data_IF_520725780712
#
_entry.id   IF_520725780712
#
_cell.length_a   1.000
_cell.length_b   1.000
_cell.length_c   1.000
_cell.angle_alpha   90.00
_cell.angle_beta   90.00
_cell.angle_gamma   90.00
#
_symmetry.space_group_name_H-M   'P 1'
#
loop_
_entity.id
_entity.type
_entity.pdbx_description
1 polymer ?
#
# COMPACT_ATOMS: atom_id res chain seq x y z
N UNK A 1 34.67 2.69 -15.50
CA UNK A 1 34.49 1.35 -15.48
C UNK A 1 34.66 1.20 -13.97
N UNK A 2 33.96 1.49 -13.04
CA UNK A 2 34.43 1.45 -11.23
C UNK A 2 33.16 1.65 -10.29
N UNK A 3 33.48 0.68 -9.98
CA UNK A 3 32.36 0.22 -8.99
C UNK A 3 31.66 1.00 -8.46
N UNK A 4 29.86 1.32 -9.04
CA UNK A 4 29.16 2.32 -7.89
C UNK A 4 28.72 1.42 -7.39
N UNK A 5 29.03 1.26 -5.90
CA UNK A 5 29.02 0.78 -4.46
C UNK A 5 27.66 0.73 -4.37
N UNK A 6 27.16 -0.53 -4.66
CA UNK A 6 25.97 -1.20 -4.07
C UNK A 6 26.08 -0.56 -2.46
N UNK A 7 25.38 0.29 -1.99
CA UNK A 7 25.08 0.19 -0.98
C UNK A 7 24.63 -1.13 -0.61
N UNK A 8 26.02 -1.23 0.13
CA UNK A 8 25.95 -2.74 0.89
C UNK A 8 24.85 -2.25 1.97
N UNK A 9 23.32 -2.63 2.08
CA UNK A 9 22.40 -2.00 3.25
C UNK A 9 23.71 -3.31 4.21
N UNK A 10 23.74 -1.86 5.46
CA UNK A 10 24.11 -2.50 6.74
C UNK A 10 22.60 -3.50 7.22
N UNK A 11 22.81 -4.31 6.68
CA UNK A 11 21.73 -5.38 6.88
C UNK A 11 20.84 -4.99 7.91
N UNK A 12 19.81 -4.75 7.48
CA UNK A 12 18.72 -3.84 8.39
C UNK A 12 18.62 -4.93 9.69
N UNK A 13 19.17 -4.89 11.58
CA UNK A 13 18.84 -5.39 12.20
C UNK A 13 17.45 -5.52 12.98
N UNK A 14 16.61 -6.41 12.01
CA UNK A 14 14.89 -6.31 12.20
C UNK A 14 15.15 -6.65 14.04
N UNK A 15 14.14 -6.25 15.03
CA UNK A 15 14.03 -5.85 16.02
C UNK A 15 14.20 -7.77 16.50
N UNK A 16 14.15 -8.60 17.91
CA UNK A 16 13.87 -9.96 18.15
C UNK A 16 14.67 -10.71 17.78
N UNK A 17 15.41 -10.55 17.17
CA UNK A 17 16.53 -11.41 16.11
C UNK A 17 15.93 -12.02 14.72
N UNK A 18 14.86 -11.42 14.52
CA UNK A 18 14.18 -11.49 13.20
C UNK A 18 14.92 -11.10 12.23
N UNK A 19 14.85 -12.25 10.92
CA UNK A 19 16.01 -12.01 9.93
C UNK A 19 15.58 -10.93 8.48
N UNK A 20 14.41 -10.81 8.32
CA UNK A 20 13.55 -9.96 7.62
C UNK A 20 12.33 -9.97 7.90
N UNK A 21 11.35 -8.58 7.37
CA UNK A 21 10.75 -7.93 7.48
C UNK A 21 9.44 -8.83 6.30
N UNK A 22 7.86 -8.53 6.97
CA UNK A 22 6.71 -8.96 6.15
C UNK A 22 5.86 -8.15 6.39
N UNK A 23 4.96 -7.65 5.83
CA UNK A 23 3.45 -6.50 6.10
C UNK A 23 2.98 -6.84 5.09
N UNK A 24 1.66 -6.62 5.21
CA UNK A 24 0.53 -6.91 4.00
C UNK A 24 0.05 -4.72 3.90
N UNK A 25 -0.51 -4.65 2.97
CA UNK A 25 -1.40 -3.32 2.72
C UNK A 25 -2.31 -4.16 1.80
N UNK A 26 -3.65 -4.51 2.87
CA UNK A 26 -4.79 -5.27 2.01
C UNK A 26 -5.88 -3.81 1.47
N UNK A 27 -5.76 -3.83 0.58
CA UNK A 27 -7.20 -3.23 -0.28
C UNK A 27 -8.56 -3.02 0.19
N UNK A 28 -9.39 -2.60 0.39
CA UNK A 28 -10.47 -2.67 0.98
C UNK A 28 -11.68 -2.67 -0.61
N UNK A 29 -11.08 -2.91 -1.64
CA UNK A 29 -11.70 -3.09 -2.99
C UNK A 29 -12.71 -5.01 -2.90
N UNK A 30 -13.58 -4.54 -2.87
CA UNK A 30 -14.29 -6.27 -3.14
C UNK A 30 -14.69 -6.50 -1.64
N UNK A 31 -14.12 -6.04 -0.93
CA UNK A 31 -14.21 -6.53 0.61
C UNK A 31 -15.37 -6.53 1.30
N UNK A 32 -15.81 -7.69 2.06
CA UNK A 32 -17.08 -7.46 2.67
C UNK A 32 -17.52 -8.54 3.64
N UNK A 33 -18.60 -8.58 4.28
CA UNK A 33 -18.99 -9.61 5.56
C UNK A 33 -18.64 -11.29 5.71
N UNK A 34 -18.91 -11.05 4.25
CA UNK A 34 -18.75 -12.97 3.82
C UNK A 34 -17.34 -13.28 3.76
N UNK A 35 -16.47 -12.11 3.07
CA UNK A 35 -14.99 -12.90 2.26
C UNK A 35 -13.84 -11.98 3.07
N UNK A 36 -13.86 -11.15 3.88
CA UNK A 36 -13.08 -10.25 4.80
C UNK A 36 -12.94 -11.65 6.10
N UNK A 37 -13.49 -11.20 7.20
CA UNK A 37 -13.35 -11.75 8.38
C UNK A 37 -13.04 -13.47 8.30
N UNK A 38 -13.03 -14.62 7.71
CA UNK A 38 -11.98 -15.51 7.55
C UNK A 38 -10.70 -15.48 7.22
N UNK A 39 -10.64 -14.76 6.16
CA UNK A 39 -8.83 -14.41 6.01
C UNK A 39 -8.01 -13.62 7.12
N UNK A 40 -8.51 -12.47 8.01
CA UNK A 40 -7.96 -11.94 8.68
C UNK A 40 -8.16 -13.18 9.92
N UNK A 41 -9.21 -13.85 10.20
CA UNK A 41 -9.03 -15.15 11.47
C UNK A 41 -7.50 -15.96 11.12
N UNK A 42 -7.84 -16.47 10.05
CA UNK A 42 -6.67 -17.28 9.65
C UNK A 42 -5.35 -16.69 10.04
N UNK A 43 -5.23 -15.09 9.61
CA UNK A 43 -4.05 -14.21 9.71
C UNK A 43 -3.25 -14.08 11.02
N UNK A 44 -4.61 -13.61 11.93
CA UNK A 44 -4.13 -13.97 13.19
C UNK A 44 -4.07 -14.68 13.79
N UNK A 45 -4.58 -16.10 13.67
CA UNK A 45 -4.05 -17.25 14.14
C UNK A 45 -2.54 -17.82 13.80
N UNK A 46 -2.52 -17.25 12.84
CA UNK A 46 -0.61 -17.49 12.44
C UNK A 46 0.03 -16.06 13.35
N UNK A 47 -0.19 -15.22 14.00
CA UNK A 47 -0.04 -14.09 14.51
C UNK A 47 0.74 -13.04 13.60
N UNK A 48 -0.04 -12.95 12.53
CA UNK A 48 0.41 -12.01 11.44
C UNK A 48 -0.32 -10.45 12.16
N UNK A 49 -0.12 -9.51 12.67
CA UNK A 49 -0.94 -8.15 12.20
C UNK A 49 -0.61 -7.48 11.02
N UNK A 50 -1.46 -7.14 10.20
CA UNK A 50 -1.72 -6.12 8.96
C UNK A 50 -1.84 -4.95 8.57
N UNK A 51 -2.21 -4.54 7.93
CA UNK A 51 -2.79 -3.29 7.22
C UNK A 51 -4.39 -3.54 6.79
N UNK A 52 -5.32 -3.10 7.30
CA UNK A 52 -6.59 -3.11 6.99
C UNK A 52 -6.81 -1.84 5.99
N UNK A 53 -6.56 -1.47 4.80
CA UNK A 53 -7.51 -0.35 4.93
C UNK A 53 -8.85 -0.19 4.48
N UNK A 54 -9.65 1.07 4.52
CA UNK A 54 -11.05 0.98 4.23
C UNK A 54 -11.43 2.19 3.83
N UNK A 55 -12.83 2.36 3.57
CA UNK A 55 -13.64 3.32 3.32
C UNK A 55 -14.57 4.10 4.15
N UNK A 56 -14.44 4.78 5.38
CA UNK A 56 -15.16 5.65 6.04
C UNK A 56 -16.50 5.90 6.07
N UNK A 57 -16.70 6.94 4.54
CA UNK A 57 -18.17 6.89 4.48
C UNK A 57 -18.30 6.41 2.52
N UNK A 58 -19.72 6.29 3.25
CA UNK A 58 -20.48 5.44 1.56
C UNK A 58 -20.72 6.51 0.60
N UNK A 59 -20.54 5.69 -1.23
CA UNK A 59 -20.49 6.25 -1.96
C UNK A 59 -21.92 7.62 -1.91
N UNK A 60 -21.74 8.33 -2.32
CA UNK A 60 -22.80 9.69 -2.21
C UNK A 60 -23.31 10.19 -3.51
N UNK A 61 -21.91 9.52 -4.10
CA UNK A 61 -22.06 10.10 -6.13
C UNK A 61 -21.49 8.94 -6.78
N UNK A 62 -22.19 9.28 -7.97
CA UNK A 62 -21.50 8.33 -8.56
C UNK A 62 -21.93 6.79 -8.82
N UNK A 63 -21.41 5.96 -9.46
CA UNK A 63 -21.42 4.31 -8.99
C UNK A 63 -19.90 3.72 -8.37
N UNK A 64 -20.04 2.97 -7.60
CA UNK A 64 -18.83 2.28 -7.07
C UNK A 64 -18.02 2.02 -8.28
N UNK A 65 -16.71 1.74 -8.08
CA UNK A 65 -15.75 1.56 -8.89
C UNK A 65 -15.29 -0.11 -9.07
N UNK A 66 -15.19 -0.60 -7.79
CA UNK A 66 -14.70 -1.69 -7.32
C UNK A 66 -15.84 -2.57 -6.83
N UNK A 67 -16.40 -1.69 -5.43
CA UNK A 67 -17.62 -2.50 -4.72
C UNK A 67 -16.79 -2.87 -3.35
N UNK A 68 -17.36 -3.40 -2.69
CA UNK A 68 -17.09 -3.44 -0.89
C UNK A 68 -18.05 -3.19 0.20
N UNK A 69 -17.81 -3.48 1.11
CA UNK A 69 -18.53 -3.26 2.18
C UNK A 69 -17.54 -1.86 2.85
N UNK A 70 -18.16 -0.43 2.93
CA UNK A 70 -17.66 0.72 3.60
C UNK A 70 -18.06 0.40 5.08
N UNK A 71 -17.54 1.63 6.23
CA UNK A 71 -17.45 1.29 7.34
C UNK A 71 -18.91 2.44 7.93
N UNK A 72 -19.82 3.08 6.80
CA UNK A 72 -21.19 3.20 6.54
C UNK A 72 -21.92 1.97 7.52
N UNK A 73 -21.56 0.90 7.04
CA UNK A 73 -22.45 -0.58 7.21
C UNK A 73 -21.66 -0.83 8.97
N UNK A 74 -22.86 -1.06 9.67
CA UNK A 74 -22.22 -0.68 11.33
C UNK A 74 -21.57 -2.44 11.63
N UNK A 75 -22.32 -3.18 10.78
CA UNK A 75 -21.27 -4.61 10.98
C UNK A 75 -19.84 -4.67 10.64
N UNK A 76 -19.84 -4.26 9.66
CA UNK A 76 -18.21 -3.93 8.97
C UNK A 76 -17.37 -2.77 9.66
N UNK A 77 -17.88 -1.75 9.72
CA UNK A 77 -17.35 -0.82 11.04
C UNK A 77 -17.23 -1.54 12.59
N UNK A 78 -17.80 -2.58 12.98
CA UNK A 78 -17.70 -3.13 14.50
C UNK A 78 -16.86 -4.05 14.22
N UNK A 79 -16.66 -4.59 12.71
CA UNK A 79 -15.22 -6.04 12.82
C UNK A 79 -14.27 -5.23 12.13
N UNK A 80 -14.29 -4.09 11.69
CA UNK A 80 -12.72 -3.41 11.61
C UNK A 80 -12.46 -2.45 13.11
N UNK A 81 -13.18 -2.22 13.65
CA UNK A 81 -12.88 -2.26 14.88
C UNK A 81 -12.50 -3.03 15.95
N UNK A 82 -12.86 -4.16 16.02
CA UNK A 82 -12.00 -5.41 16.66
C UNK A 82 -10.80 -5.87 16.23
N UNK A 83 -10.93 -5.54 15.06
CA UNK A 83 -9.58 -5.93 14.05
C UNK A 83 -8.52 -4.82 14.90
N UNK A 84 -8.76 -3.79 14.85
CA UNK A 84 -7.91 -2.52 15.87
C UNK A 84 -7.24 -2.95 17.18
N UNK A 85 -8.17 -3.21 17.77
CA UNK A 85 -8.29 -3.88 19.33
C UNK A 85 -7.41 -5.26 19.41
N UNK A 86 -7.61 -6.01 17.94
CA UNK A 86 -6.48 -7.35 17.92
C UNK A 86 -5.17 -6.65 17.76
N UNK A 87 -5.33 -5.42 17.09
CA UNK A 87 -3.71 -5.25 16.79
C UNK A 87 -3.31 -5.26 15.20
N UNK A 88 -4.20 -5.05 14.41
CA UNK A 88 -4.04 -4.75 13.12
C UNK A 88 -4.06 -3.16 13.04
N UNK A 89 -3.32 -2.47 11.95
CA UNK A 89 -3.79 -1.06 11.83
C UNK A 89 -4.92 -1.26 10.78
N UNK A 90 -5.26 0.53 10.88
CA UNK A 90 -6.44 0.61 9.81
C UNK A 90 -6.03 1.54 9.18
N UNK A 91 -6.25 1.34 8.02
CA UNK A 91 -5.47 2.34 6.69
C UNK A 91 -6.39 3.08 5.84
N UNK A 92 -6.23 3.79 5.24
CA UNK A 92 -7.00 4.20 4.18
C UNK A 92 -7.16 3.81 2.77
N UNK A 93 -8.03 3.54 1.87
CA UNK A 93 -8.10 3.93 0.06
C UNK A 93 -9.01 4.39 -0.53
N UNK A 94 -8.30 5.55 -0.01
CA UNK A 94 -9.28 7.01 -0.51
C UNK A 94 -10.35 7.17 0.75
N UNK A 95 -11.19 8.01 0.81
CA UNK A 95 -12.35 8.27 1.69
C UNK A 95 -13.74 7.93 1.44
N UNK A 96 -13.91 7.04 -0.13
CA UNK A 96 -15.28 6.36 -0.48
C UNK A 96 -14.59 5.55 -1.98
N UNK A 97 -15.05 4.59 -2.80
CA UNK A 97 -15.01 3.76 -3.87
C UNK A 97 -14.95 4.96 -5.46
N UNK A 98 -15.38 5.93 -4.99
CA UNK A 98 -15.98 7.14 -6.11
C UNK A 98 -14.32 8.00 -5.77
N UNK A 99 -14.43 9.26 -6.79
CA UNK A 99 -14.16 10.46 -7.08
C UNK A 99 -14.55 10.92 -5.98
N UNK A 100 -13.87 11.83 -4.97
CA UNK A 100 -14.67 12.69 -3.74
C UNK A 100 -14.18 13.69 -3.71
N UNK A 101 -15.50 14.61 -3.44
CA UNK A 101 -14.68 16.21 -3.46
C UNK A 101 -13.84 16.28 -2.03
N UNK A 102 -13.66 17.83 -2.02
CA UNK A 102 -12.78 18.33 -0.52
C UNK A 102 -13.28 17.88 0.75
N UNK A 103 -14.85 18.20 0.54
CA UNK A 103 -15.86 18.07 1.96
C UNK A 103 -15.79 16.74 2.13
N UNK A 104 -15.96 16.24 1.38
CA UNK A 104 -16.23 14.31 1.10
C UNK A 104 -14.82 14.01 1.57
N UNK A 105 -13.93 14.85 1.38
CA UNK A 105 -12.76 14.07 2.29
C UNK A 105 -12.57 14.94 3.31
N UNK A 106 -13.03 15.85 4.16
CA UNK A 106 -12.95 16.21 5.36
C UNK A 106 -13.96 15.48 5.99
N UNK A 107 -15.10 14.99 5.44
CA UNK A 107 -16.09 14.38 6.35
C UNK A 107 -15.86 12.66 6.10
N UNK A 108 -15.16 12.20 5.64
CA UNK A 108 -14.27 10.79 5.67
C UNK A 108 -12.90 10.43 6.55
N UNK A 109 -11.86 11.94 6.71
CA UNK A 109 -11.06 11.62 7.56
C UNK A 109 -11.44 12.12 9.03
N UNK A 110 -12.71 12.77 9.31
CA UNK A 110 -13.53 12.97 10.69
C UNK A 110 -13.97 11.81 10.80
N UNK A 111 -14.85 11.34 10.25
CA UNK A 111 -15.81 9.61 10.24
C UNK A 111 -14.46 8.79 10.63
N UNK A 112 -13.11 8.29 9.98
CA UNK A 112 -12.11 8.05 10.67
C UNK A 112 -12.05 8.08 11.68
N UNK A 113 -11.43 9.44 12.65
CA UNK A 113 -11.07 9.72 13.74
C UNK A 113 -12.26 9.18 14.97
N UNK A 114 -13.99 9.31 14.30
CA UNK A 114 -14.58 9.15 15.37
C UNK A 114 -15.13 7.55 14.82
N UNK A 115 -14.67 6.53 14.22
CA UNK A 115 -14.74 5.27 13.91
C UNK A 115 -13.31 4.94 14.97
N UNK A 116 -12.03 4.89 14.90
CA UNK A 116 -11.15 4.63 15.28
C UNK A 116 -10.39 5.02 16.16
N UNK A 117 -10.44 6.55 16.91
CA UNK A 117 -10.03 7.58 17.59
C UNK A 117 -8.59 7.79 17.32
N UNK A 118 -8.40 7.77 16.40
CA UNK A 118 -7.50 8.60 15.27
C UNK A 118 -7.55 9.06 13.95
N UNK A 119 -6.28 9.60 13.02
CA UNK A 119 -6.65 9.75 12.05
C UNK A 119 -5.78 8.63 11.10
N UNK A 120 -6.05 8.53 9.90
CA UNK A 120 -5.08 7.59 9.01
C UNK A 120 -4.00 7.89 9.19
N UNK A 121 -2.87 7.01 9.57
CA UNK A 121 -1.31 7.26 8.94
C UNK A 121 -1.26 7.16 7.53
N UNK A 122 -1.76 6.13 7.46
CA UNK A 122 -1.34 5.13 5.74
C UNK A 122 -2.35 5.61 5.08
N UNK A 123 -2.37 5.35 3.65
CA UNK A 123 -3.21 5.84 2.62
C UNK A 123 -2.31 5.19 1.48
N UNK A 124 -3.39 4.18 0.74
CA UNK A 124 -3.40 3.84 -1.18
C UNK A 124 -4.20 4.86 -1.68
N UNK A 125 -3.98 5.55 -2.72
CA UNK A 125 -4.97 5.85 -3.83
C UNK A 125 -6.15 4.99 -4.21
N UNK A 126 -7.48 5.04 -3.99
CA UNK A 126 -8.60 4.01 -4.95
C UNK A 126 -7.83 4.57 -6.43
N UNK A 127 -8.19 3.12 -7.65
CA UNK A 127 -7.95 3.29 -8.97
C UNK A 127 -8.85 4.06 -9.44
N UNK A 128 -8.46 5.49 -11.14
CA UNK A 128 -9.53 6.07 -11.35
C UNK A 128 -9.97 7.07 -10.89
N UNK A 129 -9.85 7.42 -9.59
CA UNK A 129 -10.27 8.57 -8.65
C UNK A 129 -9.77 9.76 -9.12
N UNK A 130 -10.31 11.31 -9.51
CA UNK A 130 -10.00 12.17 -10.14
C UNK A 130 -9.53 12.79 -8.51
N UNK A 131 -9.55 12.77 -7.48
CA UNK A 131 -9.01 13.38 -6.41
C UNK A 131 -7.98 12.64 -5.88
N UNK A 132 -7.15 11.07 -6.40
CA UNK A 132 -5.84 11.00 -6.24
C UNK A 132 -5.36 12.10 -5.91
N UNK A 133 -4.16 11.89 -5.07
CA UNK A 133 -2.84 12.74 -4.93
C UNK A 133 -1.85 12.29 -5.58
N UNK A 134 -0.71 12.86 -6.53
CA UNK A 134 -0.23 12.85 -7.29
C UNK A 134 -0.09 11.55 -8.03
N UNK A 135 -1.49 11.42 -8.76
CA UNK A 135 -1.11 9.64 -9.07
C UNK A 135 -1.52 10.08 -10.69
N UNK A 136 -1.30 8.85 -12.09
CA UNK A 136 -1.06 8.61 -12.93
C UNK A 136 -0.17 9.47 -13.62
N UNK A 137 0.15 10.21 -14.67
CA UNK A 137 1.00 10.58 -15.20
C UNK A 137 1.74 11.36 -13.85
N UNK A 138 1.37 12.38 -13.10
CA UNK A 138 2.14 13.10 -12.04
C UNK A 138 2.98 11.71 -10.87
N UNK A 139 2.81 10.60 -11.26
CA UNK A 139 3.29 9.81 -10.46
C UNK A 139 5.30 9.43 -11.25
N UNK A 140 5.73 10.19 -12.19
CA UNK A 140 6.52 10.33 -12.97
C UNK A 140 6.65 11.58 -13.65
N UNK A 141 8.13 11.73 -14.13
CA UNK A 141 8.58 13.32 -14.09
C UNK A 141 8.84 13.07 -15.64
N UNK A 142 9.44 14.49 -16.06
CA UNK A 142 10.12 14.93 -17.63
C UNK A 142 9.95 13.96 -18.58
N UNK A 143 10.60 12.93 -19.34
CA UNK A 143 10.87 12.40 -20.40
C UNK A 143 9.79 10.82 -20.03
N UNK A 144 10.10 10.19 -18.41
CA UNK A 144 9.56 8.88 -18.04
C UNK A 144 7.38 9.69 -18.15
N UNK A 145 7.34 11.01 -18.07
CA UNK A 145 5.90 11.29 -18.05
C UNK A 145 5.46 11.44 -19.19
N UNK A 146 6.36 11.70 -20.50
CA UNK A 146 5.83 11.19 -21.36
C UNK A 146 6.03 10.32 -22.12
N UNK A 147 7.07 9.03 -21.68
CA UNK A 147 6.63 7.66 -22.35
C UNK A 147 5.78 7.05 -21.59
N UNK A 148 4.71 7.41 -19.94
CA UNK A 148 3.93 6.89 -19.30
C UNK A 148 2.82 7.63 -19.93
N UNK A 149 2.82 8.26 -20.43
CA UNK A 149 1.30 9.08 -21.00
C UNK A 149 1.49 8.33 -22.63
N UNK A 150 1.92 8.20 -23.16
CA UNK A 150 2.29 7.11 -24.68
C UNK A 150 1.49 6.13 -24.68
N UNK A 151 2.18 5.45 -23.34
CA UNK A 151 1.80 3.96 -23.19
C UNK A 151 0.66 3.56 -22.35
N UNK A 152 0.09 5.08 -21.55
CA UNK A 152 -1.46 4.69 -21.46
C UNK A 152 -2.45 5.51 -22.33
N UNK A 153 -1.76 5.67 -23.43
CA UNK A 153 -3.09 6.53 -24.16
C UNK A 153 -3.23 7.64 -24.14
N UNK A 154 -3.03 8.30 -22.78
CA UNK A 154 -3.32 9.58 -22.28
C UNK A 154 -4.38 9.40 -21.11
N UNK A 155 -4.73 8.38 -21.00
CA UNK A 155 -5.84 8.29 -20.02
C UNK A 155 -5.75 8.78 -18.51
N UNK A 156 -4.54 8.53 -18.30
CA UNK A 156 -4.41 8.57 -16.58
C UNK A 156 -3.48 10.34 -16.13
N UNK A 157 -4.23 11.06 -17.04
CA UNK A 157 -3.45 12.68 -16.65
C UNK A 157 -4.50 13.28 -15.96
N UNK A 158 -5.78 13.16 -15.83
CA UNK A 158 -7.09 14.10 -15.14
C UNK A 158 -6.91 13.47 -12.99
N UNK A 159 -5.81 14.07 -12.54
CA UNK A 159 -5.84 13.77 -11.28
C UNK A 159 -5.34 15.32 -10.46
N UNK A 160 -6.28 15.42 -9.55
CA UNK A 160 -6.26 16.64 -8.74
C UNK A 160 -6.56 16.85 -7.34
N UNK A 161 -5.96 16.06 -6.87
CA UNK A 161 -5.79 15.76 -5.26
C UNK A 161 -4.65 16.62 -4.54
N UNK A 162 -3.87 17.27 -5.49
CA UNK A 162 -2.55 17.89 -5.02
C UNK A 162 -2.68 19.43 -6.10
N UNK A 163 -3.98 19.78 -6.58
CA UNK A 163 -3.80 20.94 -7.17
C UNK A 163 -5.37 21.76 -6.41
N UNK A 164 -4.19 22.83 -5.47
CA UNK A 164 -4.98 23.89 -5.01
C UNK A 164 -6.46 24.38 -5.96
N UNK A 165 -7.25 24.80 -6.15
CA UNK A 165 -8.45 25.37 -5.94
C UNK A 165 -9.74 24.21 -7.06
N UNK A 166 -9.53 23.33 -6.94
CA UNK A 166 -10.07 21.96 -7.65
C UNK A 166 -11.10 21.48 -6.58
N UNK A 167 -12.01 20.79 -6.85
CA UNK A 167 -13.05 20.17 -6.38
C UNK A 167 -12.81 19.04 -5.41
N UNK A 168 -11.67 18.80 -6.23
CA UNK A 168 -11.24 17.16 -5.44
C UNK A 168 -9.43 17.03 -4.75
N UNK A 169 -9.18 18.93 -4.45
CA UNK A 169 -8.38 19.07 -3.91
C UNK A 169 -8.18 18.86 -2.19
N UNK A 170 -7.38 18.43 -1.62
CA UNK A 170 -7.28 17.59 -0.53
C UNK A 170 -5.62 17.24 0.19
N UNK A 171 -4.82 17.91 -0.61
CA UNK A 171 -3.28 17.95 -0.17
C UNK A 171 -2.75 18.40 1.16
N UNK A 172 -3.37 19.74 1.67
CA UNK A 172 -3.27 20.06 2.51
C UNK A 172 -3.66 19.15 3.78
N UNK A 173 -4.70 18.80 3.69
CA UNK A 173 -5.05 17.77 4.50
C UNK A 173 -4.29 15.99 4.54
N UNK A 174 -4.28 16.57 3.10
CA UNK A 174 -3.29 14.54 3.14
C UNK A 174 -1.81 15.53 3.80
N UNK A 175 -0.79 16.16 3.92
CA UNK A 175 0.17 16.66 4.73
C UNK A 175 -0.32 16.88 6.09
N UNK A 176 -1.50 17.09 6.55
CA UNK A 176 -1.91 17.35 8.26
C UNK A 176 -1.72 16.24 8.56
N UNK A 177 -2.76 14.89 7.91
CA UNK A 177 -3.20 13.48 8.58
C UNK A 177 -2.49 12.31 7.75
N UNK A 178 -1.75 12.38 7.31
CA UNK A 178 -1.05 10.98 6.74
C UNK A 178 0.46 11.43 6.38
N UNK A 179 0.71 10.71 7.34
CA UNK A 179 2.46 10.27 6.90
C UNK A 179 2.65 9.63 6.02
N UNK A 180 1.97 8.15 5.76
CA UNK A 180 2.63 7.18 4.65
C UNK A 180 1.41 7.14 3.28
N UNK A 181 2.25 7.14 2.28
CA UNK A 181 0.96 7.18 1.03
C UNK A 181 2.00 6.26 0.13
N UNK A 182 1.31 5.14 -0.34
CA UNK A 182 1.58 3.74 -1.27
C UNK A 182 2.03 4.99 -2.79
N UNK A 183 2.94 4.55 -3.11
CA UNK A 183 3.41 4.84 -4.45
C UNK A 183 3.66 3.92 -5.21
N UNK A 184 5.10 3.32 -5.91
CA UNK A 184 5.01 2.54 -6.57
C UNK A 184 5.18 1.10 -6.47
N UNK A 185 4.66 -0.26 -6.94
CA UNK A 185 4.59 -1.26 -7.15
C UNK A 185 5.49 -2.29 -8.03
N UNK A 186 5.52 -3.18 -7.29
CA UNK A 186 7.06 -4.15 -7.99
C UNK A 186 6.47 -5.56 -7.94
N UNK A 187 7.00 -6.24 -8.93
CA UNK A 187 7.12 -7.82 -8.65
C UNK A 187 7.77 -8.56 -8.07
N UNK A 188 9.30 -7.92 -7.34
CA UNK A 188 9.85 -8.07 -6.72
C UNK A 188 9.62 -8.78 -4.90
N UNK A 189 9.69 -9.85 -4.77
CA UNK A 189 9.04 -9.97 -2.96
C UNK A 189 10.32 -8.87 -2.11
N UNK A 190 11.49 -8.56 -2.34
CA UNK A 190 12.06 -7.76 -1.20
C UNK A 190 11.60 -6.54 -1.92
N UNK A 191 10.41 -5.16 -1.66
CA UNK A 191 10.10 -4.53 -1.91
C UNK A 191 11.29 -3.33 -1.25
N UNK A 192 11.82 -3.62 -0.46
CA UNK A 192 13.03 -2.40 0.11
C UNK A 192 14.29 -2.91 -0.69
N UNK A 193 14.75 -3.70 -1.38
CA UNK A 193 15.46 -4.06 -2.69
C UNK A 193 15.10 -3.04 -4.02
N UNK A 194 13.73 -3.25 -3.93
CA UNK A 194 13.46 -2.80 -4.84
C UNK A 194 12.90 -0.43 -4.77
N UNK A 195 12.81 -0.16 -3.66
CA UNK A 195 13.01 0.94 -3.11
C UNK A 195 13.55 1.05 -1.60
N UNK A 196 14.97 1.44 -2.01
CA UNK A 196 15.70 1.26 -0.76
C UNK A 196 15.80 2.57 0.50
N UNK A 197 14.79 3.52 -0.81
CA UNK A 197 14.88 4.86 0.09
C UNK A 197 13.61 4.79 1.20
N UNK A 198 12.65 3.92 0.92
CA UNK A 198 11.21 3.81 1.00
C UNK A 198 11.08 3.74 3.14
N UNK A 199 10.57 4.75 4.29
CA UNK A 199 10.33 5.63 3.29
C UNK A 199 11.07 6.70 3.30
N UNK A 200 10.20 7.34 2.26
CA UNK A 200 11.31 8.88 1.87
C UNK A 200 9.90 9.95 1.61
N UNK A 201 10.39 11.09 1.41
CA UNK A 201 9.63 12.46 1.05
C UNK A 201 10.49 12.75 -0.54
N UNK A 202 9.38 13.29 -1.15
CA UNK A 202 9.72 13.38 -2.31
C UNK A 202 9.70 15.57 -2.76
N UNK A 203 10.34 16.46 -2.95
CA UNK A 203 10.28 17.47 -2.17
C UNK A 203 9.81 18.13 -3.86
N UNK A 204 9.33 17.48 -5.58
CA UNK A 204 8.44 18.13 -6.42
C UNK A 204 6.86 17.37 -5.64
N UNK A 205 6.66 16.99 -4.82
CA UNK A 205 5.57 16.19 -4.43
C UNK A 205 4.69 16.06 -2.69
N UNK A 206 4.75 18.12 -2.69
CA UNK A 206 5.33 18.44 -1.19
C UNK A 206 4.72 18.15 -0.07
N UNK A 207 3.22 17.71 -0.46
CA UNK A 207 1.95 17.48 0.03
C UNK A 207 2.14 15.88 0.65
N UNK A 208 2.70 14.82 0.07
CA UNK A 208 3.03 13.47 0.98
C UNK A 208 4.20 13.65 1.51
N UNK A 209 4.02 13.38 3.12
CA UNK A 209 5.30 13.40 3.79
C UNK A 209 6.37 12.38 3.69
N UNK A 210 6.05 11.01 3.96
CA UNK A 210 6.19 9.80 3.17
C UNK A 210 5.82 8.33 2.26
N UNK A 211 6.85 8.73 1.16
CA UNK A 211 6.26 7.26 -0.26
C UNK A 211 6.77 6.02 0.19
N UNK A 212 6.22 5.40 0.47
CA UNK A 212 6.50 3.86 0.40
C UNK A 212 6.11 3.14 -1.25
N UNK A 213 6.94 1.98 -1.31
CA UNK A 213 6.79 1.28 -2.47
C UNK A 213 5.85 -0.24 -1.84
N UNK A 214 5.02 -1.09 -2.47
CA UNK A 214 5.00 -2.43 -2.65
C UNK A 214 4.88 -3.49 -3.52
N UNK A 215 5.16 -4.93 -2.84
CA UNK A 215 5.37 -5.69 -4.01
C UNK A 215 3.96 -5.95 -4.52
N UNK A 216 3.73 -6.77 -5.38
CA UNK A 216 2.65 -7.04 -6.46
C UNK A 216 2.09 -8.21 -5.84
N UNK A 217 0.97 -7.94 -5.18
CA UNK A 217 -0.22 -9.68 -4.89
C UNK A 217 -1.78 -9.33 -5.30
N UNK A 218 -2.21 -8.56 -6.74
CA UNK A 218 -3.73 -8.25 -7.05
C UNK A 218 -4.80 -8.93 -6.64
N UNK A 219 -4.05 -10.40 -6.60
CA UNK A 219 -5.20 -11.78 -6.75
C UNK A 219 -4.45 -12.74 -6.00
N UNK A 220 -5.10 -13.52 -5.70
CA UNK A 220 -4.13 -14.74 -4.88
C UNK A 220 -3.29 -15.44 -5.79
N UNK A 221 -3.77 -15.79 -7.17
CA UNK A 221 -2.26 -16.31 -8.06
C UNK A 221 -1.16 -15.25 -7.91
N UNK A 222 -1.18 -13.83 -8.01
CA UNK A 222 -0.11 -13.43 -7.64
C UNK A 222 0.32 -13.05 -6.55
N UNK A 223 -0.54 -12.98 -5.53
CA UNK A 223 0.51 -13.25 -3.95
C UNK A 223 1.08 -14.20 -4.01
N UNK A 224 0.31 -15.54 -4.30
CA UNK A 224 1.03 -16.84 -3.97
C UNK A 224 2.49 -17.10 -4.88
N UNK A 225 2.43 -16.33 -6.38
CA UNK A 225 3.73 -16.22 -7.03
C UNK A 225 4.70 -15.56 -6.44
N UNK A 226 4.34 -14.46 -6.14
CA UNK A 226 5.45 -13.69 -5.25
C UNK A 226 5.50 -14.07 -3.81
N UNK A 227 5.09 -14.52 -3.18
CA UNK A 227 4.85 -15.39 -1.90
C UNK A 227 5.90 -16.78 -2.20
N UNK A 228 6.00 -17.04 -3.27
CA UNK A 228 6.39 -18.48 -2.97
C UNK A 228 7.71 -19.20 -2.37
N UNK A 229 7.83 -20.67 -2.35
CA UNK A 229 8.96 -20.94 -1.01
C UNK A 229 10.13 -20.36 -1.07
N UNK A 230 10.39 -20.38 -2.45
CA UNK A 230 11.84 -19.73 -3.32
C UNK A 230 11.92 -18.38 -2.82
N UNK A 231 10.73 -17.01 -3.29
CA UNK A 231 10.99 -16.02 -3.01
C UNK A 231 11.33 -15.79 -1.01
N UNK A 232 10.17 -16.41 -0.19
CA UNK A 232 10.12 -16.71 1.12
C UNK A 232 11.71 -16.35 1.38
N UNK A 233 12.71 -17.93 0.90
CA UNK A 233 14.02 -17.78 0.94
C UNK A 233 14.75 -16.96 0.82
N UNK A 234 14.51 -16.39 -0.42
CA UNK A 234 15.36 -15.29 -0.68
C UNK A 234 15.07 -14.28 0.07
N UNK A 235 14.07 -13.82 0.72
CA UNK A 235 13.69 -12.68 1.50
C UNK A 235 14.51 -12.62 2.74
N UNK A 236 15.07 -13.80 3.13
CA UNK A 236 15.49 -13.94 4.20
C UNK A 236 17.06 -14.41 4.68
N UNK A 237 17.03 -14.59 3.40
CA UNK A 237 18.61 -14.49 3.08
C UNK A 237 19.05 -13.32 2.75
N UNK A 238 18.26 -12.57 1.83
CA UNK A 238 18.39 -11.02 1.66
C UNK A 238 18.35 -9.73 3.01
N UNK A 239 17.67 -10.89 4.13
CA UNK A 239 17.45 -10.14 5.06
C UNK A 239 17.05 -8.62 4.61
N UNK A 240 16.06 -8.89 3.95
CA UNK A 240 14.70 -7.31 3.34
C UNK A 240 13.49 -7.41 4.00
N UNK A 241 13.03 -6.55 3.29
CA UNK A 241 11.37 -6.42 3.69
C UNK A 241 10.46 -6.33 2.41
N UNK A 242 9.23 -6.78 3.09
CA UNK A 242 8.49 -7.36 1.46
C UNK A 242 7.11 -6.30 2.53
N UNK A 243 6.91 -5.39 1.89
CA UNK A 243 5.11 -4.52 1.66
C UNK A 243 4.24 -5.91 0.82
N UNK A 244 3.39 -6.34 1.09
CA UNK A 244 2.77 -6.86 -0.03
C UNK A 244 1.59 -6.24 -0.06
N UNK A 245 0.96 -5.64 -1.30
CA UNK A 245 -0.32 -4.71 -1.62
C UNK A 245 -0.86 -5.70 -2.18
N UNK A 246 -2.26 -5.91 -1.81
CA UNK A 246 -3.33 -7.29 -2.25
C UNK A 246 -4.63 -6.72 -2.13
N UNK A 247 -5.70 -7.41 -2.80
CA UNK A 247 -7.10 -7.06 -2.62
C UNK A 247 -7.69 -8.85 -1.84
N UNK A 248 -7.56 -9.06 -0.43
CA UNK A 248 -7.92 -10.50 -0.17
C UNK A 248 -9.58 -11.13 -0.64
N UNK A 249 -10.27 -10.07 -1.19
CA UNK A 249 -11.69 -10.35 -1.71
C UNK A 249 -11.59 -11.07 -3.12
N UNK A 250 -10.01 -11.16 -3.65
CA UNK A 250 -9.86 -11.29 -4.79
C UNK A 250 -9.13 -13.53 -5.19
N UNK A 251 -10.22 -14.10 -4.69
CA UNK A 251 -9.71 -15.73 -4.97
C UNK A 251 -9.11 -15.96 -3.54
N UNK A 252 -9.37 -15.41 -2.39
CA UNK A 252 -8.55 -15.86 -0.90
C UNK A 252 -9.73 -16.53 -0.47
N UNK A 253 -10.71 -16.14 -0.27
CA UNK A 253 -11.64 -17.24 0.06
C UNK A 253 -12.91 -17.19 -0.56
N UNK A 254 -13.07 -18.56 -1.18
CA UNK A 254 -14.61 -19.01 -2.07
C UNK A 254 -15.50 -19.94 -1.69
N UNK A 255 -16.52 -19.81 -1.91
CA UNK A 255 -17.00 -21.49 -1.79
C UNK A 255 -17.03 -22.37 -0.31
N UNK A 256 -16.83 -20.96 0.83
CA UNK A 256 -16.81 -21.14 2.36
C UNK A 256 -15.28 -21.98 2.63
N UNK A 257 -14.59 -21.62 1.64
CA UNK A 257 -13.32 -22.06 1.83
C UNK A 257 -11.77 -21.30 1.24
N UNK A 258 -10.95 -21.28 2.33
CA UNK A 258 -9.60 -20.24 1.86
C UNK A 258 -8.93 -20.89 1.20
N UNK A 259 -8.46 -20.41 0.16
CA UNK A 259 -7.11 -21.01 -1.01
C UNK A 259 -6.12 -22.15 -0.53
N UNK A 260 -5.87 -23.04 -0.90
CA UNK A 260 -5.33 -24.15 -0.35
C UNK A 260 -4.02 -23.54 -0.12
N UNK A 261 -3.18 -23.45 -1.36
CA UNK A 261 -1.92 -22.56 -1.49
C UNK A 261 -1.89 -21.56 -0.99
N UNK A 262 -2.30 -20.68 -1.47
CA UNK A 262 -2.26 -19.61 0.40
C UNK A 262 -1.86 -20.08 1.44
N UNK A 263 -3.03 -20.84 2.01
CA UNK A 263 -2.70 -21.50 3.30
C UNK A 263 -1.75 -22.01 3.96
N UNK A 264 -0.95 -22.76 2.95
CA UNK A 264 -0.01 -23.29 2.81
C UNK A 264 1.35 -22.54 2.54
N UNK A 265 1.23 -21.36 1.96
CA UNK A 265 2.83 -20.75 2.06
C UNK A 265 2.53 -19.77 3.38
N UNK A 266 1.29 -19.02 3.78
CA UNK A 266 1.06 -18.81 4.99
C UNK A 266 1.78 -19.12 5.83
N UNK A 267 1.33 -20.67 6.19
CA UNK A 267 1.85 -21.39 7.40
C UNK A 267 3.46 -21.65 7.20
N UNK A 268 4.17 -21.92 6.25
CA UNK A 268 5.48 -21.75 5.76
C UNK A 268 6.13 -20.47 5.84
N UNK A 269 5.69 -19.33 5.91
CA UNK A 269 6.16 -17.74 5.85
C UNK A 269 6.28 -17.72 7.29
N UNK A 270 4.93 -18.05 8.34
CA UNK A 270 4.80 -17.86 9.66
C UNK A 270 5.92 -18.46 10.51
N UNK A 271 6.23 -19.91 10.66
CA UNK A 271 7.10 -20.17 11.27
C UNK A 271 8.84 -20.08 10.89
N UNK A 272 9.25 -19.34 9.83
CA UNK A 272 10.74 -18.50 9.45
C UNK A 272 10.79 -17.30 10.80
N UNK A 273 11.56 -16.79 10.75
CA UNK A 273 12.09 -16.18 11.91
C UNK A 273 12.01 -14.31 11.09
N UNK A 274 10.95 -14.44 10.66
CA UNK A 274 10.39 -12.79 9.89
C UNK A 274 9.73 -12.14 10.94
N UNK A 275 10.31 -10.68 10.62
CA UNK A 275 8.90 -9.21 11.55
C UNK A 275 7.73 -9.54 10.78
N UNK A 276 6.68 -9.67 11.62
CA UNK A 276 5.03 -9.47 11.07
C UNK A 276 4.50 -8.59 11.64
N UNK A 277 4.64 -7.37 11.41
CA UNK A 277 4.08 -5.98 11.78
C UNK A 277 3.42 -5.31 10.92
N UNK A 278 2.14 -4.39 11.32
CA UNK A 278 1.59 -3.38 10.53
C UNK A 278 2.35 -2.67 9.55
N UNK A 279 2.37 -1.92 8.23
CA UNK A 279 3.08 -1.39 7.29
C UNK A 279 3.59 -0.09 8.13
N UNK A 280 2.73 0.89 8.77
CA UNK A 280 3.14 1.99 9.53
C UNK A 280 4.41 1.75 10.37
N UNK A 281 3.89 0.48 11.10
CA UNK A 281 5.25 -0.29 12.18
C UNK A 281 6.64 -0.21 11.43
N UNK A 282 6.36 -0.48 10.29
CA UNK A 282 7.37 -1.17 9.28
C UNK A 282 8.18 0.11 8.99
N UNK A 283 6.96 0.66 8.25
CA UNK A 283 8.18 2.02 7.80
C UNK A 283 8.21 2.71 8.95
N UNK A 284 8.11 3.18 10.06
CA UNK A 284 8.31 4.38 11.50
C UNK A 284 9.71 3.39 11.80
N UNK A 285 10.08 1.98 11.79
CA UNK A 285 11.34 0.88 11.96
C UNK A 285 12.30 1.71 11.22
N UNK A 286 11.74 2.13 10.03
CA UNK A 286 13.27 2.05 9.06
C UNK A 286 13.64 3.15 8.81
N UNK A 287 12.33 4.39 8.93
CA UNK A 287 12.88 5.65 9.65
C UNK A 287 13.58 5.88 10.41
N UNK A 288 13.38 5.37 12.04
CA UNK A 288 14.19 4.94 12.76
C UNK A 288 15.47 4.59 12.96
N UNK A 289 15.75 3.84 12.23
CA UNK A 289 16.81 2.77 11.48
C UNK A 289 17.93 4.30 10.91
N UNK A 290 17.38 4.93 10.02
CA UNK A 290 17.70 6.03 9.82
C UNK A 290 18.47 6.66 10.12
N UNK A 291 17.53 7.17 11.46
CA UNK A 291 17.78 8.34 12.27
C UNK A 291 17.42 9.42 11.76
N UNK A 292 16.54 9.94 10.66
CA UNK A 292 16.23 10.76 10.11
C UNK A 292 15.31 10.47 8.97
N UNK A 293 14.31 11.48 8.99
CA UNK A 293 13.15 11.39 7.21
C UNK A 293 14.19 11.64 6.15
N UNK A 294 14.31 10.27 5.15
CA UNK A 294 14.77 10.66 3.63
C UNK A 294 14.35 11.43 2.53
N UNK A 295 14.70 12.59 2.32
CA UNK A 295 14.77 13.20 1.17
C UNK A 295 15.47 12.52 -0.43
N UNK A 296 14.68 11.71 -1.18
CA UNK A 296 15.40 11.79 -2.10
C UNK A 296 16.11 12.80 -2.85
N UNK A 297 17.05 12.38 -3.86
CA UNK A 297 17.85 12.99 -4.93
C UNK A 297 16.42 12.85 -6.46
N UNK A 298 17.12 13.99 -7.24
CA UNK A 298 16.75 13.92 -8.18
C UNK A 298 16.89 12.56 -9.27
N UNK A 299 18.07 12.32 -8.88
CA UNK A 299 18.65 11.41 -9.39
C UNK A 299 18.04 9.90 -8.89
N UNK A 300 17.71 10.02 -7.43
CA UNK A 300 17.13 8.32 -7.15
C UNK A 300 15.56 8.52 -7.26
N UNK A 301 14.71 9.55 -7.21
CA UNK A 301 13.40 9.90 -8.19
C UNK A 301 13.74 8.89 -9.24
N UNK A 302 14.17 9.53 -10.38
CA UNK A 302 14.33 8.89 -12.06
C UNK A 302 15.10 7.58 -11.61
N UNK A 303 15.50 7.31 -10.84
CA UNK A 303 15.84 5.76 -10.73
C UNK A 303 14.48 4.88 -10.16
N UNK A 304 13.76 5.14 -9.48
CA UNK A 304 12.84 4.73 -8.98
C UNK A 304 11.77 4.76 -9.77
N UNK A 305 11.59 5.31 -10.64
CA UNK A 305 10.91 6.31 -11.89
C UNK A 305 10.77 5.12 -13.01
N UNK A 306 12.02 5.14 -13.74
CA UNK A 306 12.80 4.08 -14.53
C UNK A 306 12.08 2.84 -14.43
N UNK A 307 12.47 2.51 -12.89
CA UNK A 307 12.15 0.72 -12.86
C UNK A 307 10.77 0.77 -12.81
N UNK A 308 9.98 1.37 -11.82
CA UNK A 308 8.39 1.15 -12.00
C UNK A 308 7.58 1.01 -13.81
N UNK A 309 8.39 2.38 -14.63
CA UNK A 309 7.66 2.11 -15.58
C UNK A 309 8.44 0.75 -17.03
N UNK A 310 9.15 1.01 -16.52
CA UNK A 310 9.81 -1.09 -17.15
C UNK A 310 8.96 -2.10 -16.21
N UNK A 311 9.06 -2.02 -15.13
CA UNK A 311 7.98 -3.40 -14.69
C UNK A 311 6.55 -3.14 -15.44
N UNK A 312 5.82 -2.20 -15.45
CA UNK A 312 4.81 -1.72 -16.07
C UNK A 312 4.94 -2.07 -17.38
N UNK A 313 5.74 -1.87 -18.42
CA UNK A 313 6.08 -2.12 -20.04
C UNK A 313 6.03 -4.07 -19.81
N UNK A 314 6.57 -4.53 -18.81
CA UNK A 314 7.26 -6.29 -19.35
C UNK A 314 5.49 -7.30 -18.27
N UNK A 315 4.43 -6.00 -17.62
CA UNK A 315 3.80 -6.72 -17.13
C UNK A 315 2.34 -5.94 -18.07
N UNK A 316 1.84 -5.36 -19.22
CA UNK A 316 1.33 -5.08 -19.26
C UNK A 316 0.14 -4.07 -18.72
N UNK A 317 0.10 -4.02 -17.44
CA UNK A 317 -0.66 -3.18 -16.33
C UNK A 317 -0.26 -1.77 -16.80
N UNK A 318 -1.26 -0.68 -16.34
CA UNK A 318 -1.34 0.24 -16.24
C UNK A 318 -1.52 1.34 -15.02
N UNK A 319 -2.48 0.77 -14.12
CA UNK A 319 -2.99 1.32 -12.77
C UNK A 319 -2.18 1.52 -11.67
#
# INVERSE_FOLDING_TARGET
>A
MQDLKKIKTNSIIWPEGRRFAFSVFDDTDGTTMQNGPPVYEFLSDLGFRITKSVWPIQVKTGRPSMGGTTCADPAYAGWVNRLQEQGFEIGLHSVTDTTASREEWLAGLDKFYELFGHYPMIHANHTGCRDSIYWGDQRVSGVRRCAYNLLTKFRNRDFQGHLPGTVGYWGDLCARHIKYVRNFVYADINTLSECPYMPYHDPDRPFVRSWFASSEGPSVEAFNRTLSEINQERLEIEGGACIMYTHFANGFYENGKLNSRFVSLMHRLSSRPGWFVPVSTLLDYLEAYRGHRYVITTSERRRLERRWLMHKIRLGGTT
#
